data_IF_324201780679
#
_entry.id   IF_324201780679
#
_cell.length_a   1.000
_cell.length_b   1.000
_cell.length_c   1.000
_cell.angle_alpha   90.00
_cell.angle_beta   90.00
_cell.angle_gamma   90.00
#
_symmetry.space_group_name_H-M   'P 1'
#
loop_
_entity.id
_entity.type
_entity.pdbx_description
1 polymer ?
#
# COMPACT_ATOMS: atom_id res chain seq x y z
N UNK A 1 20.26 -17.18 18.30
CA UNK A 1 18.97 -16.37 18.74
C UNK A 1 17.94 -17.13 18.36
N UNK A 2 17.58 -17.31 17.79
CA UNK A 2 16.11 -18.15 17.40
C UNK A 2 15.60 -18.70 18.80
N UNK A 3 16.30 -19.63 19.47
CA UNK A 3 16.32 -20.53 20.38
C UNK A 3 15.57 -19.10 21.71
N UNK A 4 16.12 -17.98 21.46
CA UNK A 4 15.24 -17.26 22.90
C UNK A 4 14.29 -16.83 22.39
N UNK A 5 13.23 -16.99 21.21
CA UNK A 5 11.80 -16.85 20.85
C UNK A 5 11.09 -18.37 21.61
N UNK A 6 11.72 -19.16 22.31
CA UNK A 6 11.12 -20.29 22.84
C UNK A 6 11.59 -20.33 24.34
N UNK A 7 12.49 -19.50 24.53
CA UNK A 7 12.52 -18.80 26.41
C UNK A 7 11.70 -18.10 27.12
N UNK A 8 10.61 -18.68 27.29
CA UNK A 8 9.51 -17.75 28.12
C UNK A 8 9.77 -17.74 29.63
N UNK A 9 11.25 -18.26 30.19
CA UNK A 9 11.22 -17.66 31.90
C UNK A 9 12.00 -16.22 31.77
N UNK A 10 11.75 -16.03 30.71
CA UNK A 10 13.06 -14.37 30.96
C UNK A 10 12.04 -13.22 29.72
N UNK A 11 11.21 -13.70 29.31
CA UNK A 11 10.39 -13.04 28.67
C UNK A 11 9.11 -11.64 29.46
N UNK A 12 9.79 -10.17 29.42
CA UNK A 12 9.24 -9.16 29.78
C UNK A 12 8.07 -8.06 29.49
N UNK A 13 7.72 -8.98 28.19
CA UNK A 13 6.94 -8.12 27.18
C UNK A 13 5.67 -8.86 27.11
N UNK A 14 4.47 -8.32 26.61
CA UNK A 14 3.44 -9.37 26.15
C UNK A 14 2.89 -8.08 25.69
N UNK A 15 2.30 -9.00 23.88
CA UNK A 15 1.48 -8.14 22.88
C UNK A 15 0.11 -8.95 23.53
N UNK A 16 -0.66 -7.98 22.99
CA UNK A 16 -1.81 -8.78 23.14
C UNK A 16 -2.65 -8.59 21.95
N UNK A 17 -2.96 -9.58 20.93
CA UNK A 17 -3.62 -9.55 19.45
C UNK A 17 -4.65 -10.49 19.49
N UNK A 18 -5.38 -9.66 18.75
CA UNK A 18 -6.83 -10.16 18.46
C UNK A 18 -6.96 -11.23 17.69
N UNK A 19 -7.19 -12.44 18.11
CA UNK A 19 -7.43 -14.04 17.13
C UNK A 19 -7.84 -13.94 15.70
N UNK A 20 -8.61 -13.12 15.45
CA UNK A 20 -8.43 -13.35 13.69
C UNK A 20 -8.42 -11.90 13.71
N UNK A 21 -7.45 -11.59 12.35
CA UNK A 21 -7.47 -10.11 12.02
C UNK A 21 -8.87 -9.33 11.08
N UNK A 22 -8.75 -8.27 12.27
CA UNK A 22 -10.38 -7.65 11.22
C UNK A 22 -10.54 -7.83 9.89
N UNK A 23 -11.57 -8.17 9.33
CA UNK A 23 -11.66 -7.95 8.26
C UNK A 23 -12.81 -7.35 8.40
N UNK A 24 -12.54 -5.90 8.67
CA UNK A 24 -13.26 -4.67 8.60
C UNK A 24 -14.33 -5.65 6.95
N UNK A 25 -15.87 -5.91 7.25
CA UNK A 25 -16.92 -6.30 6.07
C UNK A 25 -17.22 -4.70 5.99
N UNK A 26 -17.01 -4.46 4.97
CA UNK A 26 -17.41 -2.38 4.13
C UNK A 26 -18.94 -3.29 3.81
N UNK A 27 -20.08 -2.83 4.22
CA UNK A 27 -20.87 -2.67 3.80
C UNK A 27 -22.44 -4.11 4.52
N UNK A 28 -22.26 -3.53 5.70
CA UNK A 28 -24.41 -3.83 5.85
C UNK A 28 -24.25 -3.35 7.18
N UNK A 29 -25.19 -2.14 7.41
CA UNK A 29 -25.60 -1.17 8.37
C UNK A 29 -26.20 -2.16 9.01
N UNK A 30 -25.64 -2.22 10.50
CA UNK A 30 -26.11 -2.85 12.40
C UNK A 30 -25.70 -1.77 12.82
N UNK A 31 -26.53 -2.23 13.85
CA UNK A 31 -27.13 -0.77 15.18
C UNK A 31 -25.34 -0.95 16.00
N UNK A 32 -25.28 -0.05 16.63
CA UNK A 32 -24.19 0.23 17.47
C UNK A 32 -24.86 -0.35 18.77
N UNK A 33 -23.74 -1.51 19.14
CA UNK A 33 -23.49 -2.25 20.45
C UNK A 33 -21.97 -2.80 19.78
N UNK A 34 -20.90 -1.77 20.24
CA UNK A 34 -19.88 -1.91 20.75
C UNK A 34 -19.83 -2.67 22.34
N UNK A 35 -19.78 -3.34 22.28
CA UNK A 35 -19.53 -3.96 23.96
C UNK A 35 -17.72 -4.21 23.41
N UNK A 36 -17.40 -3.29 24.90
CA UNK A 36 -15.87 -3.40 24.51
C UNK A 36 -15.39 -5.32 24.63
N UNK A 37 -14.82 -5.76 23.83
CA UNK A 37 -13.98 -6.78 23.73
C UNK A 37 -13.38 -6.86 24.89
N UNK A 38 -13.59 -7.50 25.84
CA UNK A 38 -12.62 -7.82 27.21
C UNK A 38 -10.90 -8.29 26.60
N UNK A 39 -10.44 -7.62 27.69
CA UNK A 39 -8.99 -8.49 27.27
C UNK A 39 -8.97 -9.84 27.07
N UNK A 40 -9.97 -11.09 28.16
CA UNK A 40 -9.59 -12.41 27.98
C UNK A 40 -9.94 -13.19 26.44
N UNK A 41 -10.15 -12.73 25.46
CA UNK A 41 -10.19 -12.92 24.38
C UNK A 41 -9.26 -12.68 23.59
N UNK A 42 -7.96 -12.15 24.44
CA UNK A 42 -7.08 -11.60 23.02
C UNK A 42 -6.06 -13.09 23.20
N UNK A 43 -4.71 -13.13 22.21
CA UNK A 43 -3.99 -13.91 22.23
C UNK A 43 -2.99 -13.19 22.58
N UNK A 44 -2.10 -13.62 23.78
CA UNK A 44 -1.23 -13.15 24.68
C UNK A 44 0.43 -13.63 23.36
N UNK A 45 1.11 -13.03 23.16
CA UNK A 45 2.58 -13.12 22.69
C UNK A 45 3.88 -12.59 23.43
N UNK A 46 4.36 -13.42 23.99
CA UNK A 46 4.98 -12.90 25.44
C UNK A 46 6.81 -12.64 24.65
N UNK A 47 7.62 -11.58 24.23
CA UNK A 47 8.82 -11.52 24.26
C UNK A 47 9.73 -10.70 25.29
N UNK A 48 11.15 -10.22 24.65
CA UNK A 48 11.87 -9.62 25.60
C UNK A 48 12.31 -8.24 24.58
N UNK A 49 12.03 -7.91 26.00
CA UNK A 49 11.81 -5.94 26.04
C UNK A 49 13.49 -5.37 25.53
N UNK A 50 14.22 -6.38 26.05
CA UNK A 50 15.74 -5.86 25.76
C UNK A 50 16.43 -5.96 24.14
N UNK A 51 15.56 -7.00 23.72
CA UNK A 51 15.45 -7.53 22.13
C UNK A 51 14.95 -5.81 21.73
N UNK A 52 13.45 -5.87 21.65
CA UNK A 52 12.62 -5.12 20.99
C UNK A 52 13.46 -3.81 20.85
N UNK A 53 13.60 -2.94 22.09
CA UNK A 53 14.92 -1.75 22.11
C UNK A 53 15.91 -1.54 21.60
N UNK A 54 16.60 -2.98 21.69
CA UNK A 54 17.69 -2.86 20.88
C UNK A 54 17.83 -2.92 19.48
N UNK A 55 16.40 -3.49 18.69
CA UNK A 55 16.42 -3.67 17.22
C UNK A 55 15.33 -2.75 16.88
N UNK A 56 14.62 -1.53 17.79
CA UNK A 56 13.52 -0.99 16.98
C UNK A 56 13.36 0.36 17.81
N UNK A 57 13.89 1.32 17.01
CA UNK A 57 13.79 2.45 17.80
C UNK A 57 12.18 2.81 18.71
N UNK A 58 11.20 2.64 17.64
CA UNK A 58 9.56 2.41 18.12
C UNK A 58 9.66 1.92 19.90
N UNK A 59 10.13 0.92 19.71
CA UNK A 59 10.28 0.02 20.81
C UNK A 59 10.85 0.41 22.20
N UNK A 60 11.86 1.09 21.76
CA UNK A 60 12.88 1.64 22.75
C UNK A 60 12.12 3.25 23.05
N UNK A 61 11.77 3.77 22.44
CA UNK A 61 10.52 5.01 22.26
C UNK A 61 9.44 4.82 23.31
N UNK A 62 8.71 4.02 23.06
CA UNK A 62 7.17 3.04 23.60
C UNK A 62 7.92 2.79 24.91
N UNK A 63 9.17 1.97 25.59
CA UNK A 63 9.29 1.56 26.57
C UNK A 63 10.09 2.79 27.23
N UNK A 64 10.48 3.87 27.23
CA UNK A 64 11.66 5.05 27.57
C UNK A 64 10.60 5.40 29.34
N UNK A 65 11.34 4.76 30.04
CA UNK A 65 11.15 5.28 31.45
C UNK A 65 10.60 6.72 32.40
N UNK A 66 11.20 7.59 31.66
CA UNK A 66 10.55 8.70 31.51
C UNK A 66 10.07 9.54 30.48
N UNK A 67 9.36 8.98 29.64
CA UNK A 67 8.83 10.03 28.63
C UNK A 67 7.34 10.63 29.21
N UNK A 68 7.68 11.60 29.64
CA UNK A 68 6.29 12.52 29.89
C UNK A 68 6.75 12.68 31.41
N UNK A 69 8.28 12.37 31.88
CA UNK A 69 8.54 13.40 33.08
C UNK A 69 8.73 14.82 32.94
N UNK A 70 7.71 16.20 33.90
CA UNK A 70 8.39 17.08 33.45
C UNK A 70 9.69 17.62 34.24
N UNK A 71 10.59 18.66 34.25
CA UNK A 71 11.94 18.53 35.08
C UNK A 71 11.53 18.54 36.49
N UNK A 72 10.37 18.52 37.22
CA UNK A 72 10.09 18.47 38.49
C UNK A 72 10.04 16.93 39.16
N UNK A 73 10.20 15.60 37.90
CA UNK A 73 10.11 14.26 38.61
C UNK A 73 8.35 14.21 38.21
N UNK A 74 7.55 15.07 37.57
CA UNK A 74 6.34 14.41 37.80
C UNK A 74 5.48 13.90 36.48
N UNK A 75 5.42 12.73 36.26
CA UNK A 75 4.53 12.45 35.80
C UNK A 75 3.56 12.48 35.13
N UNK A 76 3.85 13.35 33.76
CA UNK A 76 2.45 13.97 32.74
C UNK A 76 2.83 13.28 31.68
N UNK A 77 1.63 12.41 31.60
CA UNK A 77 1.47 11.66 29.93
C UNK A 77 2.71 10.82 29.49
N UNK A 78 3.17 9.56 30.11
CA UNK A 78 3.63 8.10 30.20
C UNK A 78 2.75 7.81 29.18
N UNK A 79 3.05 7.08 28.55
CA UNK A 79 2.36 5.52 27.23
C UNK A 79 2.42 4.55 28.44
N UNK A 80 0.97 3.93 28.51
CA UNK A 80 0.86 2.82 29.78
C UNK A 80 1.40 1.75 29.44
N UNK A 81 1.78 1.15 28.29
CA UNK A 81 2.78 0.33 27.85
C UNK A 81 4.24 0.46 28.79
N UNK A 82 4.94 1.61 28.59
CA UNK A 82 5.88 2.02 29.52
C UNK A 82 5.81 1.17 31.24
N UNK A 83 5.00 1.65 31.68
CA UNK A 83 4.94 0.52 33.07
C UNK A 83 4.22 -0.57 32.66
N UNK A 84 3.29 -0.80 31.99
CA UNK A 84 2.50 -2.17 32.12
C UNK A 84 3.75 -3.09 31.31
N UNK A 85 4.47 -2.95 30.55
CA UNK A 85 5.20 -4.04 29.20
C UNK A 85 4.43 -4.14 28.62
N UNK A 86 3.10 -4.63 28.44
CA UNK A 86 1.86 -4.79 27.64
C UNK A 86 2.15 -4.05 26.11
N UNK A 87 1.64 -4.65 25.16
CA UNK A 87 1.62 -4.11 23.50
C UNK A 87 0.40 -4.15 23.47
N UNK A 88 -0.82 -3.47 23.24
CA UNK A 88 -1.85 -3.31 22.52
C UNK A 88 -1.94 -3.18 20.86
N UNK A 89 -1.84 -4.62 20.12
CA UNK A 89 -1.86 -4.52 18.71
C UNK A 89 -3.16 -4.40 17.97
N UNK A 90 -2.81 -3.88 16.52
CA UNK A 90 -4.22 -3.01 16.22
C UNK A 90 -5.08 -4.52 15.37
N UNK A 91 -6.53 -4.46 15.68
CA UNK A 91 -7.29 -5.58 15.63
C UNK A 91 -6.81 -6.22 13.50
N UNK A 92 -6.26 -5.22 12.93
CA UNK A 92 -5.96 -6.11 11.77
C UNK A 92 -4.99 -7.02 11.14
N UNK A 93 -4.11 -6.87 12.56
CA UNK A 93 -3.06 -7.63 12.64
C UNK A 93 -3.29 -9.01 13.29
N UNK A 94 -3.26 -9.73 12.43
CA UNK A 94 -2.90 -11.27 12.51
C UNK A 94 -1.79 -11.97 13.87
N UNK A 95 -1.92 -12.77 14.69
CA UNK A 95 -0.87 -13.26 15.84
C UNK A 95 0.14 -13.63 14.96
N UNK A 96 -0.44 -14.02 13.45
CA UNK A 96 1.11 -15.05 12.31
C UNK A 96 1.71 -13.69 11.95
N UNK A 97 1.10 -12.21 11.60
CA UNK A 97 2.23 -11.03 11.80
C UNK A 97 3.29 -10.74 12.31
N UNK A 98 2.73 -10.37 14.02
CA UNK A 98 3.27 -10.70 14.65
C UNK A 98 4.71 -11.52 15.11
N UNK A 99 4.21 -12.66 15.16
CA UNK A 99 5.17 -13.75 14.94
C UNK A 99 6.46 -13.75 13.49
N UNK A 100 5.69 -13.45 12.77
CA UNK A 100 7.02 -12.71 11.40
C UNK A 100 7.65 -11.68 11.79
N UNK A 101 7.00 -10.38 12.45
CA UNK A 101 7.86 -9.45 13.01
C UNK A 101 8.83 -9.58 14.12
N UNK A 102 8.62 -10.54 15.24
CA UNK A 102 8.93 -11.08 16.20
C UNK A 102 10.69 -12.12 15.83
N UNK A 103 10.16 -13.09 15.04
CA UNK A 103 11.12 -13.98 13.83
C UNK A 103 12.83 -12.71 13.87
N UNK A 104 11.31 -11.87 12.64
CA UNK A 104 12.48 -11.00 12.34
C UNK A 104 13.43 -10.17 13.26
N UNK A 105 13.09 -9.71 14.45
CA UNK A 105 13.92 -8.97 15.45
C UNK A 105 14.41 -9.85 16.14
N UNK A 106 14.38 -11.16 16.56
CA UNK A 106 15.55 -11.76 17.04
C UNK A 106 16.50 -12.36 16.04
N UNK A 107 16.22 -12.85 14.39
CA UNK A 107 17.00 -13.89 13.85
C UNK A 107 17.48 -12.62 12.45
N UNK A 108 17.06 -11.59 12.78
CA UNK A 108 16.89 -10.76 11.38
C UNK A 108 16.73 -11.20 9.75
N UNK A 109 15.59 -12.28 10.12
CA UNK A 109 15.62 -12.90 8.99
C UNK A 109 13.95 -13.61 9.00
N UNK A 110 13.24 -14.00 7.80
CA UNK A 110 11.81 -14.36 8.04
C UNK A 110 11.86 -16.09 7.16
N UNK A 111 11.93 -17.17 7.68
CA UNK A 111 12.35 -18.31 7.06
C UNK A 111 11.20 -18.89 5.99
N UNK A 112 10.06 -17.98 6.00
CA UNK A 112 8.87 -18.08 5.33
C UNK A 112 8.72 -17.46 3.83
N UNK A 113 9.79 -16.10 3.87
CA UNK A 113 10.08 -15.20 2.77
C UNK A 113 11.66 -15.88 1.85
N UNK A 114 12.33 -16.79 2.47
CA UNK A 114 13.80 -17.23 2.17
C UNK A 114 13.30 -18.51 0.96
N UNK A 115 12.70 -18.11 0.13
CA UNK A 115 12.22 -19.45 -0.93
C UNK A 115 13.26 -19.30 -1.87
N UNK A 116 14.54 -18.80 -1.88
CA UNK A 116 15.34 -18.94 -2.92
C UNK A 116 16.31 -19.87 -2.40
N UNK A 117 16.89 -20.57 -1.38
CA UNK A 117 17.65 -20.93 -1.09
C UNK A 117 17.92 -22.63 -0.77
N UNK A 118 16.63 -22.56 -0.39
CA UNK A 118 16.68 -24.17 0.08
C UNK A 118 15.71 -25.65 -0.33
N UNK A 119 16.97 -25.63 -1.47
CA UNK A 119 16.16 -27.32 -1.95
C UNK A 119 16.37 -28.66 -0.56
N UNK A 120 15.25 -29.06 -0.69
CA UNK A 120 15.17 -30.28 0.44
C UNK A 120 14.59 -29.96 1.79
N UNK A 121 13.25 -29.37 2.25
CA UNK A 121 13.11 -29.00 3.03
C UNK A 121 11.46 -29.10 3.15
N UNK A 122 11.12 -29.85 4.60
CA UNK A 122 9.52 -29.66 4.16
C UNK A 122 8.92 -28.78 3.89
N UNK A 123 7.95 -28.23 2.77
CA UNK A 123 7.19 -27.09 2.44
C UNK A 123 7.37 -25.71 3.04
N UNK A 124 7.91 -24.78 2.95
CA UNK A 124 7.33 -23.61 4.10
C UNK A 124 6.37 -22.78 3.82
N UNK A 125 4.94 -22.95 4.57
CA UNK A 125 3.83 -22.19 4.63
C UNK A 125 4.46 -20.95 3.69
N UNK A 126 3.90 -20.76 2.32
CA UNK A 126 3.87 -19.73 1.85
C UNK A 126 2.86 -18.64 2.15
N UNK A 127 3.67 -17.89 2.72
CA UNK A 127 2.69 -16.43 2.94
C UNK A 127 2.35 -15.89 1.28
N UNK A 128 1.38 -15.64 2.14
CA UNK A 128 0.26 -14.89 1.33
C UNK A 128 0.37 -13.39 0.57
N UNK A 129 -0.29 -12.85 0.01
CA UNK A 129 0.24 -11.22 -0.37
C UNK A 129 -0.11 -10.74 -0.03
N UNK A 130 -1.43 -11.03 0.90
CA UNK A 130 -1.97 -10.15 2.00
C UNK A 130 -1.42 -10.29 3.65
N UNK A 131 -1.17 -10.82 3.52
CA UNK A 131 0.03 -11.26 4.85
C UNK A 131 1.40 -10.83 4.78
N UNK A 132 2.00 -10.20 3.63
CA UNK A 132 3.12 -9.19 3.21
C UNK A 132 2.50 -8.17 3.51
N UNK A 133 1.14 -7.81 3.11
CA UNK A 133 1.16 -5.65 3.11
C UNK A 133 0.53 -5.63 4.31
N UNK A 134 0.10 -6.72 5.49
CA UNK A 134 -0.30 -6.35 6.55
C UNK A 134 1.26 -6.15 7.30
N UNK A 135 2.19 -7.40 6.96
CA UNK A 135 3.35 -6.65 7.87
C UNK A 135 4.07 -5.94 7.35
N UNK A 136 3.96 -5.41 6.11
CA UNK A 136 4.19 -4.13 5.49
C UNK A 136 3.70 -2.55 6.11
N UNK A 137 2.68 -2.76 6.60
CA UNK A 137 1.63 -1.92 7.35
C UNK A 137 2.16 -2.33 8.62
N UNK A 138 2.11 -3.16 9.16
CA UNK A 138 2.97 -2.86 10.41
C UNK A 138 4.28 -2.60 10.49
N UNK A 139 5.29 -3.40 9.59
CA UNK A 139 6.93 -2.77 9.49
C UNK A 139 6.70 -1.28 9.16
N UNK A 140 6.07 0.00 8.65
CA UNK A 140 5.90 0.97 8.67
C UNK A 140 5.05 1.78 9.93
N UNK A 141 4.31 1.41 10.58
CA UNK A 141 3.56 1.90 11.38
C UNK A 141 4.51 1.79 12.84
N UNK A 142 5.36 0.89 13.14
CA UNK A 142 6.22 0.57 14.05
C UNK A 142 7.66 0.85 13.80
N UNK A 143 7.79 1.92 12.66
CA UNK A 143 9.34 2.10 12.27
C UNK A 143 10.43 1.13 11.75
N UNK A 144 10.20 -0.35 11.38
CA UNK A 144 10.64 -0.94 11.86
C UNK A 144 11.83 -1.43 9.79
N UNK A 145 12.26 -0.34 9.76
CA UNK A 145 12.86 -0.20 8.24
C UNK A 145 13.55 -1.15 7.78
N UNK A 146 14.32 -1.88 8.12
CA UNK A 146 15.03 -3.14 7.48
C UNK A 146 13.91 -4.00 7.06
N UNK A 147 13.16 -4.54 7.74
CA UNK A 147 11.72 -5.34 7.72
C UNK A 147 11.14 -5.02 7.25
N UNK A 148 10.76 -3.63 6.50
CA UNK A 148 9.81 -3.02 5.95
C UNK A 148 10.87 -2.94 4.13
N UNK A 149 11.77 -2.92 4.32
CA UNK A 149 12.91 -3.13 2.80
C UNK A 149 12.45 -4.84 2.33
N UNK A 150 13.04 -5.85 3.37
CA UNK A 150 12.54 -7.32 3.70
C UNK A 150 11.44 -7.38 2.74
N UNK A 151 10.23 -7.12 3.21
CA UNK A 151 8.69 -7.21 2.72
C UNK A 151 8.97 -6.91 1.49
N UNK A 152 9.17 -5.42 1.35
CA UNK A 152 9.40 -4.55 -0.39
C UNK A 152 9.69 -5.39 -1.49
N UNK A 153 11.08 -6.35 -0.97
CA UNK A 153 12.15 -7.22 -1.59
C UNK A 153 11.08 -8.14 -2.06
N UNK A 154 10.74 -8.80 -0.98
CA UNK A 154 9.16 -10.12 -1.26
C UNK A 154 8.43 -9.96 -2.01
N UNK A 155 7.48 -9.04 -1.58
CA UNK A 155 6.78 -8.52 -2.96
C UNK A 155 6.83 -8.33 -4.23
N UNK A 156 7.88 -7.43 -4.53
CA UNK A 156 8.30 -7.45 -5.81
C UNK A 156 8.87 -8.62 -6.78
N UNK A 157 9.27 -9.28 -6.00
CA UNK A 157 10.21 -10.32 -6.75
C UNK A 157 9.45 -11.81 -6.49
N UNK A 158 8.44 -11.69 -6.08
CA UNK A 158 7.67 -13.33 -5.76
C UNK A 158 5.78 -13.03 -5.93
N UNK A 159 5.69 -11.76 -5.90
CA UNK A 159 4.00 -11.71 -5.64
C UNK A 159 3.57 -10.30 -6.95
N UNK A 160 4.29 -9.57 -7.30
CA UNK A 160 4.05 -8.84 -8.49
C UNK A 160 3.63 -9.56 -9.79
N UNK A 161 2.50 -9.74 -9.81
CA UNK A 161 1.63 -10.10 -10.79
C UNK A 161 0.18 -9.23 -11.05
N UNK A 162 -0.63 -9.63 -12.66
CA UNK A 162 -1.17 -9.04 -13.14
C UNK A 162 -2.50 -8.95 -12.10
N UNK A 163 -3.21 -10.02 -11.78
CA UNK A 163 -4.09 -9.99 -10.36
C UNK A 163 -3.47 -9.40 -9.16
N UNK A 164 -2.56 -9.13 -8.83
CA UNK A 164 -2.16 -8.95 -7.38
C UNK A 164 -1.45 -7.31 -7.26
N UNK A 165 -0.75 -6.79 -8.70
CA UNK A 165 -0.02 -5.46 -8.53
C UNK A 165 -0.69 -4.17 -8.51
N UNK A 166 -2.29 -4.70 -8.26
CA UNK A 166 -3.56 -3.09 -8.31
C UNK A 166 -3.59 -2.89 -6.96
N UNK A 167 -3.64 -3.64 -5.61
CA UNK A 167 -3.80 -3.76 -4.26
C UNK A 167 -2.59 -3.84 -3.71
N UNK A 168 -1.08 -4.59 -4.46
CA UNK A 168 0.09 -3.79 -3.77
C UNK A 168 0.29 -2.53 -4.18
N UNK A 169 0.17 -2.04 -5.34
CA UNK A 169 0.22 -0.51 -5.47
C UNK A 169 -0.70 0.62 -4.49
N UNK A 170 -1.82 0.30 -4.59
CA UNK A 170 -2.86 0.88 -3.33
C UNK A 170 -2.06 1.07 -1.66
N UNK A 171 -1.47 0.02 -1.70
CA UNK A 171 -0.57 -0.15 -0.18
C UNK A 171 0.49 0.37 0.09
N UNK A 172 0.77 1.05 -1.32
CA UNK A 172 2.12 1.79 -1.34
C UNK A 172 1.74 3.33 -0.76
N UNK A 173 0.69 3.97 -1.15
CA UNK A 173 0.57 4.95 -0.60
C UNK A 173 0.16 5.38 0.80
N UNK A 174 -0.43 4.36 1.49
CA UNK A 174 -0.39 4.35 2.36
C UNK A 174 0.48 3.77 3.37
N UNK A 175 1.46 3.02 3.24
CA UNK A 175 2.11 2.58 3.90
C UNK A 175 3.94 3.38 3.48
N UNK A 176 3.97 4.15 3.02
CA UNK A 176 5.07 5.04 2.26
C UNK A 176 6.23 3.98 1.70
N UNK A 177 5.65 2.71 0.93
CA UNK A 177 6.61 1.76 0.06
C UNK A 177 7.18 2.42 -1.11
N UNK A 178 8.00 3.48 -0.98
CA UNK A 178 8.44 4.30 -2.82
C UNK A 178 9.08 3.21 -3.40
N UNK A 179 9.63 2.62 -3.02
CA UNK A 179 10.49 1.46 -3.59
C UNK A 179 9.27 0.18 -4.03
N UNK A 180 8.47 -0.52 -3.64
CA UNK A 180 7.61 -1.01 -4.34
C UNK A 180 6.60 0.18 -4.99
N UNK A 181 6.33 1.33 -4.64
CA UNK A 181 5.57 1.87 -5.41
C UNK A 181 6.38 2.37 -7.07
N UNK A 182 7.42 2.51 -7.05
CA UNK A 182 7.58 2.82 -8.32
C UNK A 182 7.77 1.45 -9.46
N UNK A 183 8.22 -0.26 -8.43
CA UNK A 183 8.27 -1.33 -9.03
C UNK A 183 6.92 -1.60 -9.53
N UNK A 184 5.82 -1.56 -8.68
CA UNK A 184 4.35 -1.80 -9.53
C UNK A 184 4.21 -0.82 -10.60
N UNK A 185 4.65 0.71 -10.18
CA UNK A 185 3.73 1.66 -11.64
C UNK A 185 5.12 1.02 -13.15
N UNK A 186 5.97 0.63 -12.84
CA UNK A 186 7.07 -0.02 -13.76
C UNK A 186 6.13 -1.28 -14.23
N UNK A 187 5.99 -2.21 -13.55
CA UNK A 187 5.04 -3.28 -13.97
C UNK A 187 3.79 -3.39 -14.49
N UNK A 188 3.16 -2.50 -14.23
CA UNK A 188 1.46 -1.47 -14.81
C UNK A 188 2.08 -0.98 -16.23
N UNK A 189 3.02 -0.02 -16.44
CA UNK A 189 3.17 0.29 -17.69
C UNK A 189 3.39 -1.14 -18.98
N UNK A 190 4.50 -1.84 -18.11
CA UNK A 190 5.12 -3.17 -19.44
C UNK A 190 3.87 -4.13 -19.75
N UNK A 191 2.55 -3.89 -18.46
CA UNK A 191 1.75 -4.79 -18.55
C UNK A 191 0.47 -4.07 -18.55
N UNK A 192 0.43 -2.98 -19.78
CA UNK A 192 -0.31 -2.07 -19.43
C UNK A 192 -2.06 -1.97 -19.73
N UNK A 193 -2.21 -3.01 -20.89
CA UNK A 193 -3.77 -3.27 -21.34
C UNK A 193 -3.92 -4.74 -20.40
N UNK A 194 -3.08 -5.43 -20.45
CA UNK A 194 -3.64 -6.27 -19.39
C UNK A 194 -4.03 -5.97 -18.20
N UNK A 195 -3.31 -5.25 -17.44
CA UNK A 195 -3.60 -4.78 -16.17
C UNK A 195 -4.88 -3.37 -16.19
N UNK A 196 -4.72 -2.65 -16.58
CA UNK A 196 -5.76 -1.82 -16.87
C UNK A 196 -7.14 -2.34 -17.49
N UNK A 197 -7.59 -3.23 -18.22
CA UNK A 197 -8.38 -4.46 -18.57
C UNK A 197 -8.76 -5.18 -17.37
N UNK A 198 -8.25 -5.16 -16.37
CA UNK A 198 -8.08 -6.05 -15.26
C UNK A 198 -9.31 -5.43 -14.58
N UNK A 199 -10.33 -6.69 -14.06
CA UNK A 199 -10.98 -5.88 -12.95
C UNK A 199 -11.10 -5.60 -11.06
N UNK A 200 -9.88 -6.44 -10.96
CA UNK A 200 -9.21 -6.38 -9.90
C UNK A 200 -8.29 -4.71 -10.27
N UNK A 201 -7.80 -4.16 -10.40
CA UNK A 201 -7.74 -2.90 -10.99
C UNK A 201 -8.55 -1.64 -10.82
N UNK A 202 -9.60 -2.09 -11.71
CA UNK A 202 -10.67 -1.20 -11.75
C UNK A 202 -11.29 -1.31 -10.48
N UNK A 203 -11.28 -2.44 -9.73
CA UNK A 203 -11.60 -1.79 -8.29
C UNK A 203 -11.03 -1.48 -7.68
N UNK A 204 -9.93 -1.58 -7.26
CA UNK A 204 -8.78 -1.21 -6.69
C UNK A 204 -8.84 0.46 -6.72
N UNK A 205 -8.69 0.51 -7.90
CA UNK A 205 -8.68 2.26 -8.80
C UNK A 205 -9.90 3.31 -8.26
N UNK A 206 -11.37 2.49 -8.21
CA UNK A 206 -12.33 3.23 -7.55
C UNK A 206 -12.18 3.89 -6.03
N UNK A 207 -11.41 3.28 -5.40
CA UNK A 207 -10.94 3.58 -3.76
C UNK A 207 -9.93 4.37 -3.57
N UNK A 208 -9.07 4.25 -4.98
CA UNK A 208 -7.75 5.10 -5.18
C UNK A 208 -7.92 5.86 -6.12
N UNK A 209 -8.38 7.22 -6.30
CA UNK A 209 -8.40 7.39 -7.69
C UNK A 209 -7.26 8.43 -7.77
N UNK A 210 -6.45 9.02 -7.00
CA UNK A 210 -5.54 9.55 -6.25
C UNK A 210 -4.47 8.91 -7.51
N UNK A 211 -4.03 7.71 -7.02
CA UNK A 211 -3.34 6.30 -8.18
C UNK A 211 -3.20 6.55 -9.60
N UNK A 212 -4.09 7.46 -9.93
CA UNK A 212 -4.03 6.94 -11.64
C UNK A 212 -3.31 7.87 -12.06
N UNK A 213 -2.76 8.91 -10.90
CA UNK A 213 -2.57 10.48 -11.87
C UNK A 213 -0.75 9.91 -11.99
N UNK A 214 -0.38 8.94 -11.75
CA UNK A 214 1.00 8.65 -11.96
C UNK A 214 1.15 7.56 -13.26
N UNK A 215 -0.06 6.81 -12.94
CA UNK A 215 -0.61 5.85 -14.23
C UNK A 215 -0.47 6.75 -15.14
N UNK A 216 -1.70 7.57 -15.50
CA UNK A 216 -1.68 8.32 -16.29
C UNK A 216 -0.56 8.74 -17.12
N UNK A 217 0.40 9.94 -16.42
CA UNK A 217 1.58 10.57 -16.47
C UNK A 217 2.33 9.79 -17.40
N UNK A 218 2.58 8.12 -17.08
CA UNK A 218 3.52 7.15 -17.36
C UNK A 218 2.55 6.48 -18.84
N UNK A 219 1.82 6.77 -19.04
CA UNK A 219 1.12 6.43 -20.32
C UNK A 219 0.76 7.01 -21.05
N UNK A 220 0.82 8.36 -20.81
CA UNK A 220 0.84 9.47 -22.06
C UNK A 220 2.24 9.76 -22.73
N UNK A 221 3.34 9.22 -21.96
CA UNK A 221 4.84 8.91 -22.59
C UNK A 221 4.73 8.20 -23.61
N UNK A 222 4.25 7.19 -23.49
CA UNK A 222 3.94 5.59 -24.41
C UNK A 222 3.56 6.40 -25.71
N UNK A 223 2.74 7.20 -26.14
CA UNK A 223 2.12 8.05 -27.21
C UNK A 223 3.06 8.54 -28.09
N UNK A 224 3.33 7.80 -28.82
CA UNK A 224 4.72 8.87 -29.77
C UNK A 224 3.75 10.29 -30.33
N UNK A 225 4.76 10.99 -30.52
CA UNK A 225 4.92 12.15 -30.81
C UNK A 225 4.16 12.24 -32.03
N UNK A 226 2.87 12.58 -32.51
CA UNK A 226 2.84 12.96 -34.23
C UNK A 226 3.85 13.96 -34.46
N UNK A 227 4.66 13.80 -35.59
CA UNK A 227 5.13 14.83 -36.04
C UNK A 227 4.03 16.30 -36.91
N UNK A 228 4.67 17.65 -36.13
CA UNK A 228 3.17 18.55 -36.65
C UNK A 228 2.61 18.75 -37.58
N UNK A 229 1.17 18.29 -37.83
CA UNK A 229 0.61 18.78 -39.07
C UNK A 229 0.74 19.82 -39.56
N UNK A 230 1.90 20.57 -40.97
CA UNK A 230 1.11 21.90 -41.27
C UNK A 230 0.22 21.92 -41.18
N UNK A 231 -0.33 23.51 -40.60
CA UNK A 231 -1.57 23.90 -40.70
C UNK A 231 -1.47 24.07 -42.35
N UNK A 232 -2.58 24.62 -43.12
CA UNK A 232 -2.64 24.10 -44.10
C UNK A 232 -3.24 25.85 -44.09
N UNK A 233 -2.21 27.09 -44.34
CA UNK A 233 -2.71 28.46 -44.40
C UNK A 233 -3.49 28.92 -45.31
N UNK A 234 -4.89 28.89 -44.78
CA UNK A 234 -6.04 29.57 -45.95
C UNK A 234 -5.89 31.48 -45.62
N UNK A 235 -4.93 31.81 -46.14
CA UNK A 235 -5.04 33.62 -46.21
C UNK A 235 -4.73 33.75 -48.03
N UNK A 236 -6.22 34.16 -48.90
CA UNK A 236 -5.95 35.63 -48.70
C UNK A 236 -5.24 36.80 -49.52
N UNK A 237 -4.98 37.00 -50.71
CA UNK A 237 -4.86 37.85 -51.28
C UNK A 237 -5.17 38.30 -52.64
N UNK A 238 -5.84 39.58 -52.17
CA UNK A 238 -6.69 40.65 -52.97
C UNK A 238 -6.67 40.89 -54.27
N UNK A 239 -7.21 41.28 -55.24
CA UNK A 239 -7.20 41.79 -56.69
C UNK A 239 -8.33 42.48 -57.32
N UNK A 240 -8.72 43.33 -56.90
CA UNK A 240 -9.59 44.42 -58.04
C UNK A 240 -9.68 44.37 -59.34
N UNK A 241 -11.49 44.67 -59.69
CA UNK A 241 -11.59 44.86 -60.54
C UNK A 241 -13.05 45.48 -60.96
N UNK A 242 -13.07 46.96 -61.09
CA UNK A 242 -14.88 47.34 -61.44
C UNK A 242 -15.67 46.54 -62.71
N UNK A 243 -17.47 46.70 -62.48
CA UNK A 243 -17.78 47.15 -63.37
C UNK A 243 -18.36 46.92 -64.71
N UNK A 244 -19.70 46.20 -64.63
CA UNK A 244 -19.91 46.40 -65.98
C UNK A 244 -21.47 45.67 -66.08
N UNK A 245 -22.44 46.60 -66.23
CA UNK A 245 -24.03 45.59 -66.57
C UNK A 245 -24.17 45.63 -67.51
N UNK A 246 -24.88 44.49 -67.62
CA UNK A 246 -26.08 44.34 -68.66
C UNK A 246 -26.38 42.53 -68.76
N UNK A 247 -27.86 42.77 -68.57
CA UNK A 247 -28.45 41.47 -69.17
C UNK A 247 -29.28 40.60 -69.22
N UNK A 248 -30.61 40.47 -68.26
CA UNK A 248 -31.54 39.59 -68.96
C UNK A 248 -31.59 37.98 -68.90
N UNK A 249 -32.92 37.82 -68.38
CA UNK A 249 -33.31 36.02 -68.82
C UNK A 249 -33.25 35.52 -67.49
N UNK A 250 -34.70 35.69 -67.28
CA UNK A 250 -35.48 34.60 -67.23
C UNK A 250 -35.54 33.13 -66.47
N UNK A 251 -35.72 32.24 -65.62
CA UNK A 251 -37.14 32.20 -65.59
C UNK A 251 -37.27 30.66 -64.32
N UNK A 252 -38.29 31.21 -63.12
CA UNK A 252 -39.13 29.90 -62.57
C UNK A 252 -38.18 28.72 -62.11
N UNK A 253 -38.91 28.19 -61.21
CA UNK A 253 -40.07 28.17 -59.89
C UNK A 253 -39.63 27.15 -58.85
N UNK A 254 -39.83 27.77 -57.85
CA UNK A 254 -40.18 27.31 -56.56
C UNK A 254 -41.24 25.60 -56.80
N UNK A 255 -41.24 25.00 -55.40
CA UNK A 255 -40.95 24.64 -54.16
C UNK A 255 -40.59 23.36 -53.89
N UNK A 256 -40.32 22.91 -52.79
CA UNK A 256 -40.86 22.13 -51.54
C UNK A 256 -41.12 20.74 -51.51
N UNK A 257 -40.91 20.02 -50.26
CA UNK A 257 -41.29 18.86 -50.05
C UNK A 257 -40.63 17.41 -49.97
N UNK A 258 -39.77 16.84 -48.95
CA UNK A 258 -41.05 16.52 -47.45
C UNK A 258 -39.21 16.29 -46.48
#
# INVERSE_FOLDING_TARGET
MKELLDDEEHMDTVFLVHPTGGASKAGTKRRADSSPVSDDDLVEIRAHKCILTARADYFKALFRKNAGEDASGRKVGTFRESSECIIRVEPQFTPKIVRLMLEFLYTNRVECLQVSTKLNGPVPHSVTTDELLNLLHLADMWQLRDLKRMVEHELIRSHMKVNTVARMYCATDDFHAKRLSKSCLEFIMDNYREVTGSVNFQNEMKHYPTLLIPVLKAAAELIPEQPPKKARTIGAGDSLAKAGNDGIGESETVPNEI
#
